data_IF_819657704455
#
_entry.id   IF_819657704455
#
_cell.length_a   1.000
_cell.length_b   1.000
_cell.length_c   1.000
_cell.angle_alpha   90.00
_cell.angle_beta   90.00
_cell.angle_gamma   90.00
#
_symmetry.space_group_name_H-M   'P 1'
#
loop_
_entity.id
_entity.type
_entity.pdbx_description
1 polymer ?
#
# COMPACT_ATOMS: atom_id res chain seq x y z
N UNK A 1 -5.11 8.14 5.97
CA UNK A 1 -4.22 6.80 6.00
C UNK A 1 -3.24 6.72 5.09
N UNK A 2 -1.71 6.44 5.28
CA UNK A 2 -0.36 6.60 4.92
C UNK A 2 -0.43 5.67 3.97
N UNK A 3 -0.53 5.89 3.21
CA UNK A 3 0.18 3.87 2.09
C UNK A 3 1.90 4.24 2.33
N UNK A 4 2.63 3.10 2.54
CA UNK A 4 3.75 2.67 2.22
C UNK A 4 4.07 1.93 1.17
N UNK A 5 4.18 2.20 0.32
CA UNK A 5 4.60 1.81 -0.95
C UNK A 5 6.23 1.67 -0.49
N UNK A 6 6.53 -0.22 -0.73
CA UNK A 6 7.79 -0.40 -0.50
C UNK A 6 7.95 -1.50 -1.74
N UNK A 7 8.59 -0.79 -2.74
CA UNK A 7 9.54 -0.93 -3.71
C UNK A 7 10.92 -1.59 -3.44
N UNK A 8 11.00 -2.87 -3.40
CA UNK A 8 12.44 -3.33 -3.27
C UNK A 8 12.94 -3.13 -4.60
N UNK A 9 13.94 -2.19 -5.41
CA UNK A 9 14.58 -1.74 -6.39
C UNK A 9 14.54 -1.53 -7.00
N UNK A 10 15.08 -0.04 -6.98
CA UNK A 10 15.59 0.75 -8.21
C UNK A 10 14.56 2.03 -8.31
N UNK A 11 14.99 3.02 -7.12
CA UNK A 11 15.06 4.70 -7.28
C UNK A 11 16.34 5.01 -8.20
N UNK A 12 16.33 4.57 -9.28
CA UNK A 12 17.57 5.25 -10.32
C UNK A 12 16.82 5.92 -11.08
N UNK A 13 17.27 6.87 -11.79
CA UNK A 13 17.31 7.88 -12.33
C UNK A 13 17.90 7.38 -14.33
N UNK A 14 16.72 6.93 -15.04
CA UNK A 14 16.89 6.48 -16.01
C UNK A 14 15.60 6.06 -16.96
N UNK A 15 14.96 7.08 -17.90
CA UNK A 15 14.05 6.64 -18.83
C UNK A 15 13.66 5.10 -19.35
N UNK A 16 13.40 3.59 -19.07
CA UNK A 16 12.80 3.36 -19.64
C UNK A 16 11.47 2.57 -19.43
N UNK A 17 10.67 2.17 -20.26
CA UNK A 17 9.06 1.45 -19.99
C UNK A 17 9.39 0.13 -18.97
N UNK A 18 9.70 0.48 -17.56
CA UNK A 18 9.28 -0.60 -17.13
C UNK A 18 8.09 -1.73 -17.22
N UNK A 19 8.18 -2.75 -17.53
CA UNK A 19 7.42 -4.02 -17.38
C UNK A 19 6.16 -3.57 -16.20
N UNK A 20 4.35 -3.59 -16.82
CA UNK A 20 3.65 -3.30 -15.37
C UNK A 20 4.15 -4.74 -14.42
N UNK A 21 5.15 -3.94 -13.20
CA UNK A 21 5.11 -4.92 -12.22
C UNK A 21 4.35 -4.51 -11.45
N UNK A 22 3.21 -6.03 -10.84
CA UNK A 22 1.99 -5.19 -9.86
C UNK A 22 2.40 -5.02 -8.86
N UNK A 23 2.26 -3.25 -8.60
CA UNK A 23 2.86 -2.66 -7.51
C UNK A 23 1.83 -3.05 -6.08
N UNK A 24 2.91 -3.47 -4.94
CA UNK A 24 1.94 -4.15 -3.86
C UNK A 24 2.02 -2.66 -2.44
N UNK A 25 1.06 -2.24 -2.37
CA UNK A 25 0.80 -0.81 -1.43
C UNK A 25 1.02 -1.63 0.10
N UNK A 26 1.65 -1.72 1.23
CA UNK A 26 0.41 -2.15 2.21
C UNK A 26 0.55 -0.35 3.14
N UNK A 27 -0.47 -0.62 4.47
CA UNK A 27 -0.56 -0.27 5.32
C UNK A 27 -1.06 -0.47 6.93
N UNK A 28 -0.90 0.23 8.12
CA UNK A 28 -1.41 -0.32 9.10
C UNK A 28 -2.76 -0.84 9.31
N UNK A 29 -3.05 -1.53 9.25
CA UNK A 29 -4.62 -2.09 9.63
C UNK A 29 -5.10 -1.54 11.07
N UNK A 30 -6.28 -0.56 10.81
CA UNK A 30 -6.79 0.28 11.72
C UNK A 30 -7.42 -0.02 12.71
N UNK A 31 -8.09 -1.85 12.82
CA UNK A 31 -8.67 -2.07 13.92
C UNK A 31 -7.74 -3.54 14.89
N UNK A 32 -7.05 -4.24 14.48
CA UNK A 32 -6.22 -4.86 14.72
C UNK A 32 -5.40 -4.49 16.43
N UNK A 33 -5.98 -5.46 17.43
CA UNK A 33 -5.08 -4.56 18.72
C UNK A 33 -4.53 -6.10 19.03
N UNK A 34 -3.52 -6.01 20.14
CA UNK A 34 -2.25 -6.56 20.74
C UNK A 34 -1.20 -6.91 19.68
N UNK A 35 -0.58 -7.99 20.46
CA UNK A 35 0.66 -8.01 19.47
C UNK A 35 0.49 -9.45 18.15
N UNK A 36 0.61 -9.08 17.09
CA UNK A 36 0.34 -9.66 15.66
C UNK A 36 1.32 -10.89 15.78
N UNK A 37 0.96 -12.24 16.02
CA UNK A 37 2.50 -12.93 15.75
C UNK A 37 1.78 -14.27 14.83
N UNK A 38 0.56 -14.11 14.98
CA UNK A 38 -0.20 -14.92 13.43
C UNK A 38 -0.44 -14.20 12.67
N UNK A 39 0.54 -14.71 11.22
CA UNK A 39 -0.58 -13.79 9.98
C UNK A 39 -1.54 -14.27 9.42
N UNK A 40 -2.05 -15.26 9.74
CA UNK A 40 -3.64 -15.76 9.39
C UNK A 40 -4.74 -14.80 10.12
N UNK A 41 -4.33 -14.87 11.38
CA UNK A 41 -5.42 -13.85 12.21
C UNK A 41 -5.13 -12.43 11.25
N UNK A 42 -4.13 -12.16 10.83
CA UNK A 42 -4.01 -10.57 10.14
C UNK A 42 -4.49 -10.54 8.69
N UNK A 43 -4.21 -11.59 8.23
CA UNK A 43 -5.13 -11.41 7.24
C UNK A 43 -6.68 -11.37 7.16
N UNK A 44 -7.45 -12.40 8.04
CA UNK A 44 -8.58 -12.13 7.93
C UNK A 44 -9.42 -11.01 8.70
N UNK A 45 -8.39 -10.19 9.30
CA UNK A 45 -8.92 -8.55 9.82
C UNK A 45 -8.36 -7.68 8.69
N UNK A 46 -7.38 -7.93 7.95
CA UNK A 46 -7.16 -7.32 6.55
C UNK A 46 -8.57 -7.26 5.94
N UNK A 47 -9.09 -8.19 5.29
CA UNK A 47 -9.85 -8.62 4.44
C UNK A 47 -11.03 -8.50 5.07
N UNK A 48 -11.49 -8.07 6.26
CA UNK A 48 -12.34 -8.16 7.00
C UNK A 48 -12.74 -6.50 6.65
N UNK A 49 -11.57 -5.79 7.41
CA UNK A 49 -11.19 -4.12 7.01
C UNK A 49 -11.88 -3.62 5.99
N UNK A 50 -11.23 -4.42 4.44
CA UNK A 50 -11.64 -4.06 3.14
C UNK A 50 -11.25 -5.21 2.48
N UNK A 51 -12.49 -4.61 1.50
CA UNK A 51 -12.21 -6.04 0.17
C UNK A 51 -11.23 -5.73 -0.58
N UNK A 52 -10.82 -4.78 -0.58
CA UNK A 52 -9.75 -3.77 -1.51
C UNK A 52 -8.17 -4.85 -0.94
N UNK A 53 -8.28 -4.98 0.52
CA UNK A 53 -7.17 -5.71 0.62
C UNK A 53 -7.01 -6.99 0.30
N UNK A 54 -5.41 -7.02 -0.23
CA UNK A 54 -5.64 -8.77 -0.62
C UNK A 54 -4.50 -9.72 0.33
N UNK A 55 -3.91 -9.38 1.14
CA UNK A 55 -3.46 -9.86 2.06
C UNK A 55 -3.18 -9.19 3.32
N UNK A 56 -2.75 -10.17 4.49
CA UNK A 56 -2.29 -9.40 5.53
C UNK A 56 -1.25 -9.92 6.55
N UNK A 57 -0.24 -9.31 6.76
CA UNK A 57 1.18 -10.22 7.58
C UNK A 57 1.41 -9.41 8.88
N UNK A 58 2.17 -9.81 9.43
CA UNK A 58 2.50 -9.76 10.82
C UNK A 58 3.98 -9.00 10.75
N UNK A 59 4.41 -7.84 10.81
CA UNK A 59 5.77 -6.98 10.70
C UNK A 59 5.98 -6.35 11.70
N UNK A 60 7.08 -6.52 12.60
CA UNK A 60 7.36 -5.69 13.77
C UNK A 60 6.43 -5.62 14.98
N UNK A 61 5.63 -7.04 14.76
CA UNK A 61 4.36 -7.26 15.98
C UNK A 61 3.51 -6.64 15.57
N UNK A 62 3.15 -5.57 14.69
CA UNK A 62 1.78 -4.82 14.14
C UNK A 62 1.39 -5.70 12.88
N UNK A 63 -0.22 -5.60 12.77
CA UNK A 63 -0.87 -6.13 11.47
C UNK A 63 -0.57 -5.29 10.06
N UNK A 64 -0.19 -5.77 8.84
CA UNK A 64 0.28 -4.58 7.46
C UNK A 64 -0.74 -5.46 7.25
N UNK A 65 -1.92 -4.85 6.04
CA UNK A 65 -2.66 -5.52 5.49
C UNK A 65 -1.85 -4.72 4.08
N UNK A 66 -2.47 -5.45 2.99
CA UNK A 66 -1.58 -4.93 1.73
C UNK A 66 -2.75 -4.97 0.67
N UNK A 67 -2.09 -4.03 -0.52
CA UNK A 67 -3.40 -4.02 -1.26
C UNK A 67 -2.58 -3.52 -2.84
N UNK A 68 -3.43 -4.17 -3.98
CA UNK A 68 -2.71 -3.74 -5.12
C UNK A 68 -2.52 -1.78 -4.78
N UNK A 69 -1.45 -1.32 -5.32
CA UNK A 69 -1.20 0.16 -5.50
C UNK A 69 -1.94 0.71 -6.61
N UNK A 70 -2.72 1.42 -6.42
CA UNK A 70 -3.26 2.29 -8.17
C UNK A 70 -2.21 2.70 -8.85
N UNK A 71 -2.18 1.86 -10.24
CA UNK A 71 -1.49 2.73 -10.76
C UNK A 71 -1.87 4.13 -11.53
N UNK A 72 -1.18 5.08 -10.58
CA UNK A 72 -1.10 6.63 -10.82
C UNK A 72 -0.49 6.68 -12.63
N UNK A 73 -1.28 7.19 -13.55
CA UNK A 73 -0.74 7.70 -14.67
C UNK A 73 -0.87 9.05 -13.09
N UNK A 74 0.32 9.92 -13.19
CA UNK A 74 0.78 10.53 -12.13
C UNK A 74 0.04 12.07 -13.39
N UNK A 75 -1.11 12.14 -13.16
CA UNK A 75 -2.02 12.75 -13.66
C UNK A 75 -1.38 14.36 -12.09
N UNK A 76 -0.08 14.67 -12.17
CA UNK A 76 -0.53 16.21 -11.58
C UNK A 76 -1.14 16.56 -11.50
N UNK A 77 -2.31 16.89 -10.56
CA UNK A 77 -3.08 18.01 -9.59
C UNK A 77 -2.23 19.46 -10.01
N UNK A 78 -2.79 19.82 -11.18
CA UNK A 78 -2.05 21.17 -11.12
C UNK A 78 -3.03 22.12 -10.86
N UNK A 79 -2.97 22.58 -9.40
CA UNK A 79 -3.29 23.45 -8.56
C UNK A 79 -3.96 24.36 -9.78
N UNK A 80 -5.50 24.87 -9.63
CA UNK A 80 -5.97 25.58 -10.57
C UNK A 80 -5.35 26.86 -10.73
N UNK A 81 -5.50 27.83 -11.43
CA UNK A 81 -5.00 29.08 -11.68
C UNK A 81 -5.81 30.23 -10.50
N UNK A 82 -5.47 30.52 -9.50
CA UNK A 82 -6.21 32.04 -9.04
C UNK A 82 -6.20 32.73 -9.54
N UNK A 83 -7.12 33.23 -9.80
CA UNK A 83 -8.09 34.59 -10.58
C UNK A 83 -9.62 35.16 -10.07
N UNK A 84 -9.94 35.94 -9.69
CA UNK A 84 -9.34 37.50 -10.01
C UNK A 84 -8.88 37.51 -9.41
#
# INVERSE_FOLDING_TARGET
MLLHCTYVHACMLAAEPASVAEQTCRHLNGSYKGICVYNLSCYFVCTDESTANIDGSCEFFQCWCYTKCPYEIVAADASAPIQP
#
